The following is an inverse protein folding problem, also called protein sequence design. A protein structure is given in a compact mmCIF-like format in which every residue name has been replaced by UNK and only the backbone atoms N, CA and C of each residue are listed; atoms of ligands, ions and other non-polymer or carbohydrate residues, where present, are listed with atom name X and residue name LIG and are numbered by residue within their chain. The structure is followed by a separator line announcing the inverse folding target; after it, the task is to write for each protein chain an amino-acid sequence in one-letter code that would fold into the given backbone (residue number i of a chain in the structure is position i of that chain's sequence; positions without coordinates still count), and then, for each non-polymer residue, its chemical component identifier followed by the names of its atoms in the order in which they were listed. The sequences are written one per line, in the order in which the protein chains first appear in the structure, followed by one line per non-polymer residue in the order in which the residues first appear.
data_IF_618769138702
#
_entry.id   IF_618769138702
#
_cell.length_a   1.000
_cell.length_b   1.000
_cell.length_c   1.000
_cell.angle_alpha   90.00
_cell.angle_beta   90.00
_cell.angle_gamma   90.00
#
_symmetry.space_group_name_H-M   'P 1'
#
loop_
_entity.id
_entity.type
_entity.pdbx_description
1 polymer ?
#
# COMPACT_ATOMS: atom_id res chain seq x y z
N UNK A 1 3.08 21.52 11.69
CA UNK A 1 1.56 20.01 11.83
C UNK A 1 1.73 19.04 10.80
N UNK A 2 1.43 18.29 11.08
CA UNK A 2 1.02 16.84 9.78
C UNK A 2 -0.89 16.43 10.68
N UNK A 3 -1.25 17.37 11.11
CA UNK A 3 -2.44 16.74 11.73
C UNK A 3 -3.97 17.74 11.81
N UNK A 4 -3.79 18.10 10.37
CA UNK A 4 -4.49 19.48 10.01
C UNK A 4 -6.15 18.65 9.95
N UNK A 5 -6.27 17.81 9.80
CA UNK A 5 -7.35 16.97 10.18
C UNK A 5 -7.70 16.60 11.37
N UNK A 6 -7.21 16.85 12.32
CA UNK A 6 -7.58 16.87 13.83
C UNK A 6 -7.43 18.70 14.00
N UNK A 7 -7.60 19.34 13.36
CA UNK A 7 -7.63 20.67 13.46
C UNK A 7 -6.46 21.34 14.02
N UNK A 8 -5.26 20.79 14.43
CA UNK A 8 -3.81 21.45 14.70
C UNK A 8 -3.26 22.13 13.65
N UNK A 9 -3.77 23.39 13.95
CA UNK A 9 -3.10 24.36 13.22
C UNK A 9 -1.74 25.04 13.39
N UNK A 10 -0.72 25.02 12.49
CA UNK A 10 0.48 25.53 12.27
C UNK A 10 0.88 26.94 12.85
N UNK A 11 -0.42 27.99 12.92
CA UNK A 11 -0.52 29.13 13.08
C UNK A 11 -0.22 29.26 14.83
N UNK A 12 -1.07 27.80 15.56
CA UNK A 12 -1.02 28.31 16.82
C UNK A 12 0.42 27.77 16.99
N UNK A 13 1.31 27.60 16.68
CA UNK A 13 2.81 27.76 16.99
C UNK A 13 3.30 28.92 16.69
N UNK A 14 3.11 29.17 15.22
CA UNK A 14 3.85 30.25 15.29
C UNK A 14 3.57 31.52 15.61
N UNK A 15 2.28 31.59 15.90
CA UNK A 15 1.89 33.10 17.06
C UNK A 15 2.30 32.77 18.21
N UNK A 16 2.47 31.75 18.70
CA UNK A 16 2.77 31.33 20.41
C UNK A 16 3.63 32.26 20.93
N UNK A 17 4.49 32.96 20.27
CA UNK A 17 5.26 34.00 20.99
C UNK A 17 4.66 35.28 21.38
N UNK A 18 3.95 35.72 20.07
CA UNK A 18 3.44 37.01 20.58
C UNK A 18 2.16 36.87 21.21
N UNK A 19 1.67 36.12 21.65
CA UNK A 19 0.77 35.81 22.66
C UNK A 19 1.15 36.46 24.26
N UNK A 20 2.37 36.54 24.85
CA UNK A 20 2.57 37.58 25.84
C UNK A 20 3.83 38.75 25.74
N UNK A 21 3.38 39.40 27.11
CA UNK A 21 4.17 40.42 26.72
C UNK A 21 5.31 40.58 27.94
N UNK A 22 6.71 40.54 27.74
CA UNK A 22 7.52 40.77 26.18
C UNK A 22 6.84 39.52 25.66
N UNK A 23 7.10 39.49 24.42
CA UNK A 23 7.00 38.42 23.72
C UNK A 23 8.19 36.95 23.64
N UNK A 24 7.07 35.86 24.00
CA UNK A 24 7.99 34.72 24.19
C UNK A 24 9.43 34.41 23.48
N UNK A 25 10.80 34.00 24.36
CA UNK A 25 11.97 33.79 23.62
C UNK A 25 11.37 32.16 23.40
N UNK A 26 12.29 32.37 21.65
CA UNK A 26 12.08 30.84 20.95
C UNK A 26 13.45 30.96 20.93
N UNK A 27 13.60 29.71 21.37
CA UNK A 27 14.92 28.42 21.37
C UNK A 27 14.82 27.61 20.69
N UNK A 28 15.45 27.29 19.48
CA UNK A 28 15.46 26.43 18.42
C UNK A 28 16.72 25.14 18.96
N UNK A 29 16.30 23.83 19.47
CA UNK A 29 16.73 22.82 19.58
C UNK A 29 17.35 22.29 18.12
N UNK A 30 18.35 22.44 17.37
CA UNK A 30 18.81 21.43 16.10
C UNK A 30 19.64 20.71 16.41
N UNK A 31 20.29 20.27 17.56
CA UNK A 31 21.38 18.95 18.07
C UNK A 31 20.45 17.83 17.92
N UNK A 32 20.30 16.89 16.64
CA UNK A 32 19.73 15.63 16.20
C UNK A 32 21.00 14.63 16.92
N UNK A 33 20.60 13.95 17.55
CA UNK A 33 21.60 12.60 17.80
C UNK A 33 20.89 11.42 17.22
N UNK A 34 20.35 11.25 16.56
CA UNK A 34 19.31 10.19 15.71
C UNK A 34 20.24 9.85 14.92
N UNK A 35 19.79 10.78 13.50
CA UNK A 35 20.46 10.46 12.21
C UNK A 35 21.82 10.71 12.29
N UNK A 36 22.47 10.21 10.64
CA UNK A 36 23.42 10.66 10.01
C UNK A 36 23.62 12.57 9.61
N UNK A 37 24.60 12.96 9.30
CA UNK A 37 24.50 14.28 8.58
C UNK A 37 24.21 13.99 7.25
N UNK A 38 24.58 13.12 6.70
CA UNK A 38 24.23 12.83 5.28
C UNK A 38 22.24 13.38 5.39
N UNK A 39 21.98 12.03 5.83
CA UNK A 39 20.08 11.96 5.99
C UNK A 39 20.28 13.61 6.53
N UNK A 40 20.60 14.34 7.34
CA UNK A 40 20.05 15.54 7.49
C UNK A 40 20.18 16.58 6.80
N UNK A 41 20.91 16.70 6.00
CA UNK A 41 21.30 17.64 5.45
C UNK A 41 19.77 17.37 3.75
N UNK A 42 19.75 16.43 3.63
CA UNK A 42 18.42 16.07 2.41
C UNK A 42 17.27 16.45 3.03
N UNK A 43 16.87 15.98 4.49
CA UNK A 43 16.20 16.78 5.19
C UNK A 43 15.99 18.45 5.46
N UNK A 44 17.37 18.54 5.65
CA UNK A 44 16.82 20.55 5.68
C UNK A 44 16.67 20.92 4.34
N UNK A 45 17.38 20.44 3.51
CA UNK A 45 17.30 20.85 2.13
C UNK A 45 15.65 20.72 1.87
N UNK A 46 15.06 19.51 2.27
CA UNK A 46 14.08 19.50 1.74
C UNK A 46 12.49 20.83 2.52
N UNK A 47 13.17 20.58 4.15
CA UNK A 47 12.43 21.63 4.70
C UNK A 47 12.62 23.44 4.53
N UNK A 48 13.78 23.64 4.02
CA UNK A 48 13.99 24.96 3.21
C UNK A 48 13.28 25.35 2.77
N UNK A 49 12.68 24.85 1.49
CA UNK A 49 11.81 25.34 0.69
C UNK A 49 10.20 26.15 1.68
N UNK A 50 9.94 25.34 2.45
CA UNK A 50 9.41 26.01 2.90
C UNK A 50 9.02 27.18 3.38
N UNK A 51 7.92 27.92 3.13
CA UNK A 51 7.80 29.35 3.44
C UNK A 51 7.29 29.61 4.84
N UNK A 52 6.58 28.71 5.48
CA UNK A 52 6.38 29.09 6.73
C UNK A 52 6.52 28.06 7.92
N UNK A 53 7.50 28.48 8.42
CA UNK A 53 8.02 27.49 9.53
C UNK A 53 9.37 28.60 10.30
N UNK A 54 9.92 27.89 11.23
CA UNK A 54 10.59 28.53 12.27
C UNK A 54 12.08 27.66 11.53
N UNK A 55 12.99 28.41 11.12
CA UNK A 55 13.92 28.47 10.76
C UNK A 55 15.31 27.35 11.54
N UNK A 56 15.31 26.67 10.76
CA UNK A 56 15.68 25.55 11.65
C UNK A 56 16.69 24.53 11.15
N UNK A 57 17.78 24.35 11.30
CA UNK A 57 18.91 23.63 10.47
C UNK A 57 19.15 22.56 11.64
N UNK A 58 19.04 21.43 11.15
CA UNK A 58 19.16 20.07 12.04
C UNK A 58 20.83 19.76 11.69
N UNK A 59 21.61 19.77 12.70
CA UNK A 59 22.91 18.95 12.60
C UNK A 59 23.29 17.96 13.83
N UNK A 60 24.08 17.03 13.06
CA UNK A 60 24.48 15.44 14.17
C UNK A 60 26.35 15.58 14.20
N UNK A 61 26.28 15.17 15.29
CA UNK A 61 28.00 14.55 14.91
C UNK A 61 28.43 13.25 14.17
N UNK A 62 27.12 12.26 14.20
CA UNK A 62 27.59 11.28 13.35
C UNK A 62 27.75 11.66 11.91
N UNK A 63 28.92 12.15 11.64
CA UNK A 63 29.47 12.73 10.06
C UNK A 63 29.61 11.45 8.89
N UNK A 64 29.40 10.31 9.54
CA UNK A 64 30.13 8.97 8.78
C UNK A 64 28.52 9.01 8.33
N UNK A 65 28.15 8.12 7.40
CA UNK A 65 26.61 7.67 6.77
C UNK A 65 26.69 7.78 5.51
N UNK A 66 26.09 6.85 4.71
CA UNK A 66 25.70 7.39 3.41
C UNK A 66 24.32 8.58 3.11
N UNK A 67 24.61 8.82 1.63
CA UNK A 67 24.14 9.63 1.12
C UNK A 67 22.53 9.08 1.43
N UNK A 68 21.15 9.31 1.72
CA UNK A 68 20.01 8.83 1.30
C UNK A 68 19.57 8.87 -0.48
N UNK A 69 18.93 7.47 -0.93
CA UNK A 69 19.43 6.98 -2.18
C UNK A 69 17.86 7.28 -2.37
N UNK A 70 17.98 8.20 -3.69
CA UNK A 70 17.13 8.40 -4.40
C UNK A 70 16.64 7.37 -5.66
N UNK A 71 15.23 6.28 -5.45
CA UNK A 71 15.52 5.29 -6.63
C UNK A 71 14.24 5.10 -7.50
N UNK A 72 14.62 5.31 -8.73
CA UNK A 72 13.38 5.53 -9.75
C UNK A 72 13.42 4.03 -9.99
N UNK A 73 12.37 3.37 -10.09
CA UNK A 73 11.76 1.95 -10.75
C UNK A 73 10.48 2.22 -11.36
N UNK A 74 10.69 0.94 -12.28
CA UNK A 74 9.86 0.86 -13.72
C UNK A 74 8.37 0.86 -13.44
N UNK A 75 7.97 0.50 -12.39
CA UNK A 75 6.36 -0.02 -11.54
C UNK A 75 6.67 -0.20 -9.83
N UNK A 76 5.05 -0.07 -9.54
CA UNK A 76 4.84 -0.56 -8.17
C UNK A 76 5.63 -2.10 -7.72
N UNK A 77 5.55 -3.08 -9.13
CA UNK A 77 5.77 -4.20 -8.79
C UNK A 77 7.59 -4.32 -8.54
N UNK A 78 7.86 -3.50 -9.40
CA UNK A 78 9.79 -3.45 -9.42
C UNK A 78 10.03 -2.43 -8.21
N UNK A 79 9.09 -1.62 -7.56
CA UNK A 79 9.38 -0.87 -6.70
C UNK A 79 9.35 -2.45 -4.94
N UNK A 80 7.94 -2.45 -4.95
CA UNK A 80 7.91 -4.01 -4.12
C UNK A 80 9.07 -4.78 -4.08
N UNK A 81 9.38 -5.51 -5.29
CA UNK A 81 10.98 -6.12 -5.79
C UNK A 81 12.19 -5.61 -4.80
N UNK A 82 12.63 -4.29 -5.11
CA UNK A 82 13.57 -3.60 -4.71
C UNK A 82 13.77 -3.22 -3.23
N UNK A 83 12.31 -3.16 -2.90
CA UNK A 83 12.51 -3.19 -1.24
C UNK A 83 12.32 -3.89 -0.81
N UNK A 84 11.99 -5.20 -0.83
CA UNK A 84 12.42 -6.78 -0.65
C UNK A 84 13.81 -7.01 -0.62
N UNK A 85 14.11 -7.11 -1.92
CA UNK A 85 15.91 -7.48 -1.94
C UNK A 85 16.76 -6.72 -1.38
N UNK A 86 16.57 -5.42 -0.96
CA UNK A 86 17.23 -4.68 -0.34
C UNK A 86 16.99 -4.67 1.22
N UNK A 87 15.68 -5.09 2.29
CA UNK A 87 15.85 -5.85 3.32
C UNK A 87 16.14 -6.73 3.66
N UNK A 88 15.98 -7.80 2.39
CA UNK A 88 16.89 -9.17 2.63
C UNK A 88 18.40 -8.83 2.95
N UNK A 89 18.70 -7.64 1.91
CA UNK A 89 20.59 -7.42 1.91
C UNK A 89 20.98 -6.91 3.26
N UNK A 90 20.00 -6.22 4.42
CA UNK A 90 20.24 -5.22 5.04
C UNK A 90 20.36 -6.73 6.22
N UNK A 91 19.35 -7.78 5.97
CA UNK A 91 19.04 -8.49 6.55
C UNK A 91 20.82 -9.70 7.09
N UNK A 92 21.34 -9.77 5.68
CA UNK A 92 22.24 -10.68 5.32
C UNK A 92 23.58 -9.74 6.20
N UNK A 93 23.58 -8.45 6.69
CA UNK A 93 24.45 -7.70 6.67
C UNK A 93 24.44 -7.27 8.55
N UNK A 94 23.31 -8.26 8.97
CA UNK A 94 23.03 -8.49 10.25
C UNK A 94 21.98 -7.50 11.03
N UNK A 95 21.16 -6.60 10.13
CA UNK A 95 20.04 -5.94 10.66
C UNK A 95 19.17 -6.65 10.78
N UNK A 96 18.44 -6.24 12.27
CA UNK A 96 16.80 -7.41 12.00
C UNK A 96 15.91 -6.66 11.25
N UNK A 97 15.01 -7.28 11.14
CA UNK A 97 13.68 -6.71 10.36
C UNK A 97 13.03 -5.59 11.23
N UNK A 98 12.74 -5.55 12.53
CA UNK A 98 12.32 -4.57 12.88
C UNK A 98 13.07 -3.56 13.55
N UNK A 99 14.02 -3.66 12.63
CA UNK A 99 14.78 -2.38 12.32
C UNK A 99 15.11 -1.90 11.32
N UNK A 100 14.02 -2.07 10.17
CA UNK A 100 13.39 -1.66 9.45
C UNK A 100 12.30 -1.52 9.22
N UNK A 101 11.80 -0.52 8.75
CA UNK A 101 10.93 0.52 7.78
C UNK A 101 10.67 0.64 6.77
N UNK A 102 9.16 0.32 6.54
CA UNK A 102 8.87 1.24 5.02
C UNK A 102 7.51 1.72 5.48
N UNK A 103 7.57 3.00 4.96
CA UNK A 103 6.07 4.00 5.14
C UNK A 103 5.68 4.55 3.58
N UNK A 104 4.42 5.00 3.70
CA UNK A 104 3.71 5.21 2.52
C UNK A 104 2.75 6.18 3.24
N UNK A 105 2.31 7.01 1.92
CA UNK A 105 1.31 7.84 2.46
C UNK A 105 -0.02 7.50 2.65
N UNK A 106 -0.68 6.20 1.99
CA UNK A 106 -1.69 5.98 1.87
C UNK A 106 -1.99 4.58 2.36
N UNK A 107 -2.92 3.80 2.83
CA UNK A 107 -2.18 2.44 3.32
C UNK A 107 -2.65 1.48 1.76
N UNK A 108 -2.98 1.49 1.34
CA UNK A 108 -3.10 1.01 -0.33
C UNK A 108 -2.08 0.91 -0.95
N UNK A 109 -1.18 2.11 -0.77
CA UNK A 109 0.11 2.03 -1.46
C UNK A 109 1.69 0.70 -1.31
N UNK A 110 0.82 0.09 0.05
CA UNK A 110 2.03 -0.82 0.48
C UNK A 110 1.56 -1.93 0.26
N UNK A 111 0.11 -2.72 -0.86
CA UNK A 111 -0.46 -3.53 -1.24
C UNK A 111 0.02 -4.07 -2.12
N UNK A 112 1.41 -3.88 -3.18
CA UNK A 112 1.63 -4.95 -3.76
C UNK A 112 3.38 -5.26 -2.85
N UNK A 113 3.48 -4.68 -1.90
CA UNK A 113 4.91 -5.03 -1.31
C UNK A 113 4.20 -6.17 -0.06
N UNK A 114 3.23 -5.94 0.09
CA UNK A 114 2.46 -6.88 1.20
C UNK A 114 2.68 -8.48 0.35
N UNK A 115 2.09 -8.45 -0.77
CA UNK A 115 1.97 -9.47 -1.20
C UNK A 115 3.17 -10.25 -1.70
N UNK A 116 4.37 -9.04 -2.18
CA UNK A 116 5.96 -9.98 -1.99
C UNK A 116 6.44 -10.20 -0.85
N UNK A 117 5.72 -9.27 0.05
CA UNK A 117 6.51 -10.05 1.97
C UNK A 117 6.00 -11.25 1.62
N UNK A 118 4.24 -11.77 1.96
CA UNK A 118 3.99 -13.18 2.07
C UNK A 118 4.41 -13.95 0.73
N UNK A 119 4.74 -13.89 -0.58
CA UNK A 119 5.60 -14.55 -1.35
C UNK A 119 7.00 -15.25 -1.00
N UNK A 120 7.43 -14.05 -0.45
CA UNK A 120 8.70 -14.50 -0.02
C UNK A 120 8.94 -15.13 1.61
N UNK A 121 7.68 -15.26 2.42
CA UNK A 121 7.81 -15.79 3.96
C UNK A 121 7.92 -14.82 4.63
N UNK A 122 8.62 -13.57 4.50
CA UNK A 122 8.59 -12.43 5.76
C UNK A 122 7.27 -11.84 6.29
N UNK A 123 7.53 -11.77 7.53
CA UNK A 123 6.53 -11.50 8.50
C UNK A 123 7.10 -10.22 8.71
N UNK A 124 5.51 -9.37 8.69
CA UNK A 124 5.47 -8.20 8.72
C UNK A 124 4.37 -7.47 10.20
N UNK A 125 4.37 -6.89 10.49
CA UNK A 125 3.26 -5.77 11.12
C UNK A 125 3.02 -4.41 10.20
N UNK A 126 1.58 -3.86 10.15
CA UNK A 126 1.31 -2.78 9.26
C UNK A 126 0.84 -1.96 10.48
N UNK A 127 0.94 -0.63 10.89
CA UNK A 127 0.80 0.39 11.72
C UNK A 127 -0.01 1.42 10.72
N UNK A 128 -1.68 2.09 11.15
CA UNK A 128 -2.03 3.06 10.60
C UNK A 128 -2.50 2.42 8.92
N UNK A 129 -3.53 1.61 9.18
CA UNK A 129 -4.39 1.12 8.36
C UNK A 129 -4.79 -0.63 8.20
N UNK A 130 -6.07 -0.87 7.84
CA UNK A 130 -5.83 -2.77 7.68
C UNK A 130 -4.85 -2.93 6.62
N UNK A 131 -4.23 -4.32 7.34
CA UNK A 131 -3.97 -5.09 6.35
C UNK A 131 -4.20 -5.30 4.77
N UNK A 132 -4.46 -5.12 3.77
CA UNK A 132 -5.12 -5.11 2.59
C UNK A 132 -5.53 -6.54 2.44
N UNK A 133 -5.07 -7.46 2.88
CA UNK A 133 -5.63 -9.26 2.60
C UNK A 133 -6.86 -9.28 3.64
N UNK A 134 -6.75 -8.05 4.95
CA UNK A 134 -7.66 -7.97 6.46
C UNK A 134 -9.15 -7.17 5.58
N UNK A 135 -8.64 -6.55 4.62
CA UNK A 135 -9.70 -5.29 4.47
C UNK A 135 -10.92 -6.09 4.30
N UNK A 136 -12.12 -5.82 5.23
CA UNK A 136 -13.72 -6.95 5.66
C UNK A 136 -13.78 -6.71 3.52
N UNK A 137 -13.80 -5.46 2.54
CA UNK A 137 -14.35 -6.03 1.20
C UNK A 137 -13.55 -6.75 0.53
N UNK A 138 -12.28 -7.01 0.84
CA UNK A 138 -10.96 -7.66 0.05
C UNK A 138 -11.48 -9.42 0.94
N UNK A 139 -11.57 -9.21 2.32
CA UNK A 139 -12.09 -10.54 2.52
C UNK A 139 -13.60 -11.08 2.01
N UNK A 140 -14.12 -10.34 1.93
CA UNK A 140 -15.68 -10.38 1.34
C UNK A 140 -15.65 -11.46 -0.20
N UNK A 141 -15.20 -10.44 -1.12
CA UNK A 141 -14.58 -11.29 -2.17
C UNK A 141 -14.26 -12.11 -2.50
N UNK A 142 -12.74 -12.35 -1.70
CA UNK A 142 -12.19 -13.77 -1.71
C UNK A 142 -12.83 -14.98 -1.11
N UNK A 143 -14.15 -14.31 -0.18
CA UNK A 143 -14.66 -15.47 0.42
C UNK A 143 -15.73 -16.19 -0.89
N UNK A 144 -16.16 -15.56 -1.64
CA UNK A 144 -17.32 -15.89 -2.84
C UNK A 144 -15.94 -17.00 -3.53
N UNK A 145 -14.74 -16.55 -3.94
CA UNK A 145 -13.78 -17.60 -4.74
C UNK A 145 -13.68 -18.42 -3.83
N UNK A 146 -13.29 -18.44 -2.83
CA UNK A 146 -13.15 -19.48 -1.44
C UNK A 146 -14.41 -20.73 -1.63
N UNK A 147 -15.72 -19.99 -1.41
CA UNK A 147 -16.73 -21.09 -1.32
C UNK A 147 -16.95 -21.72 -2.74
N UNK A 148 -16.86 -20.74 -3.83
CA UNK A 148 -16.69 -21.46 -5.03
C UNK A 148 -15.69 -22.38 -5.24
N UNK A 149 -14.52 -22.38 -4.57
CA UNK A 149 -13.26 -23.28 -4.54
C UNK A 149 -13.46 -24.48 -3.44
N UNK A 150 -14.20 -24.33 -2.83
CA UNK A 150 -14.56 -25.56 -1.60
C UNK A 150 -16.06 -25.24 -1.07
N UNK A 151 -17.29 -25.62 -1.36
CA UNK A 151 -18.38 -25.50 -1.29
C UNK A 151 -18.65 -26.05 0.38
N UNK A 152 -17.97 -26.90 1.20
CA UNK A 152 -17.65 -27.01 2.07
C UNK A 152 -17.38 -26.13 3.84
N UNK A 153 -17.06 -24.84 2.79
CA UNK A 153 -16.44 -23.99 3.67
C UNK A 153 -17.17 -23.04 4.05
N UNK A 154 -17.76 -23.85 5.55
CA UNK A 154 -18.69 -22.70 6.04
C UNK A 154 -18.25 -21.31 6.31
N UNK A 155 -16.92 -21.27 6.90
CA UNK A 155 -16.92 -19.57 7.11
C UNK A 155 -17.05 -18.92 5.66
N UNK A 156 -16.69 -19.18 4.80
CA UNK A 156 -16.61 -18.45 3.65
C UNK A 156 -17.87 -18.21 3.25
N UNK A 157 -19.02 -19.06 3.30
CA UNK A 157 -20.05 -19.00 2.62
C UNK A 157 -21.14 -18.57 3.67
N UNK A 158 -21.06 -18.49 5.05
CA UNK A 158 -21.75 -17.68 5.90
C UNK A 158 -21.36 -16.24 5.66
N UNK A 159 -19.87 -15.59 5.65
CA UNK A 159 -19.52 -14.45 5.38
C UNK A 159 -20.12 -13.84 4.11
N UNK A 160 -20.59 -14.93 3.26
CA UNK A 160 -20.70 -14.25 1.87
C UNK A 160 -23.14 -14.02 2.09
N UNK A 161 -23.34 -15.23 2.59
CA UNK A 161 -24.96 -15.10 2.60
C UNK A 161 -25.27 -14.25 3.45
N UNK A 162 -24.46 -13.43 4.16
CA UNK A 162 -24.38 -12.61 5.14
C UNK A 162 -24.98 -10.88 4.57
N UNK A 163 -23.66 -11.30 3.59
CA UNK A 163 -24.29 -9.69 2.47
C UNK A 163 -25.31 -9.47 1.61
N UNK A 164 -26.01 -10.45 1.35
CA UNK A 164 -27.31 -10.14 1.32
C UNK A 164 -28.25 -10.03 1.69
N UNK A 165 -29.68 -9.33 1.40
CA UNK A 165 -30.34 -8.27 2.43
C UNK A 165 -31.25 -9.40 3.09
N UNK A 166 -31.41 -9.63 4.41
CA UNK A 166 -32.50 -10.22 5.10
C UNK A 166 -31.70 -11.48 5.77
N UNK A 167 -30.45 -12.18 5.10
CA UNK A 167 -30.27 -13.09 4.92
C UNK A 167 -28.99 -12.83 6.84
N UNK A 168 -29.67 -13.33 7.64
CA UNK A 168 -29.15 -13.30 8.89
C UNK A 168 -28.65 -14.84 9.52
N UNK A 169 -27.97 -14.98 10.27
CA UNK A 169 -26.90 -16.36 11.03
C UNK A 169 -27.64 -17.25 11.12
N UNK A 170 -29.25 -17.57 11.46
CA UNK A 170 -30.26 -18.40 11.50
C UNK A 170 -30.34 -18.59 10.08
N UNK A 171 -30.99 -17.94 9.04
CA UNK A 171 -31.23 -18.35 7.75
C UNK A 171 -29.50 -18.72 6.93
N UNK A 172 -28.62 -17.95 7.05
CA UNK A 172 -27.09 -18.57 5.95
C UNK A 172 -26.95 -20.15 6.72
N UNK A 173 -27.31 -20.17 8.36
CA UNK A 173 -27.30 -21.48 8.41
C UNK A 173 -27.95 -22.88 7.82
N UNK A 174 -29.52 -22.23 7.75
CA UNK A 174 -30.13 -23.39 6.66
C UNK A 174 -30.09 -23.01 5.64
N UNK A 175 -29.76 -22.33 5.37
CA UNK A 175 -29.04 -22.49 3.49
C UNK A 175 -27.45 -23.34 3.93
N UNK A 176 -26.71 -23.48 4.20
CA UNK A 176 -25.91 -24.20 4.78
C UNK A 176 -26.16 -26.06 4.73
N UNK A 177 -27.19 -26.32 5.65
CA UNK A 177 -27.47 -27.08 5.87
C UNK A 177 -28.78 -27.64 4.87
N UNK A 178 -29.07 -27.22 4.15
CA UNK A 178 -29.85 -27.38 2.69
C UNK A 178 -28.51 -27.91 1.44
N UNK A 179 -27.23 -27.10 1.78
CA UNK A 179 -26.24 -27.53 0.79
C UNK A 179 -25.83 -29.04 0.61
N UNK A 180 -26.04 -28.82 2.27
CA UNK A 180 -25.17 -30.30 3.33
C UNK A 180 -25.93 -31.39 3.09
N UNK A 181 -27.52 -31.15 2.66
CA UNK A 181 -28.25 -32.66 2.27
C UNK A 181 -27.85 -32.75 1.13
N UNK A 182 -27.70 -32.01 0.19
CA UNK A 182 -27.57 -31.84 -1.65
C UNK A 182 -26.20 -32.15 -1.60
N UNK A 183 -25.43 -32.71 -0.88
CA UNK A 183 -23.65 -32.98 -1.07
C UNK A 183 -22.73 -31.70 -1.43
N UNK A 184 -23.35 -30.96 -0.99
CA UNK A 184 -22.64 -29.35 -0.88
C UNK A 184 -22.37 -29.19 -2.35
N UNK A 185 -23.41 -29.27 -3.16
CA UNK A 185 -23.46 -29.07 -4.52
C UNK A 185 -24.10 -27.39 -4.60
N UNK A 186 -23.56 -26.63 -5.22
CA UNK A 186 -23.81 -25.21 -4.96
C UNK A 186 -25.13 -24.71 -6.38
N UNK A 187 -25.65 -25.47 -7.07
CA UNK A 187 -26.40 -25.56 -8.07
C UNK A 187 -27.90 -25.60 -7.13
N UNK A 188 -27.67 -26.54 -5.86
CA UNK A 188 -28.78 -26.45 -4.76
C UNK A 188 -28.94 -25.82 -4.70
N UNK A 189 -28.50 -24.57 -4.36
CA UNK A 189 -28.63 -23.09 -3.90
C UNK A 189 -30.11 -22.43 -4.84
N UNK A 190 -30.30 -22.73 -5.64
CA UNK A 190 -31.51 -22.47 -6.64
C UNK A 190 -33.15 -23.09 -5.77
N UNK A 191 -33.30 -24.37 -5.33
CA UNK A 191 -34.22 -24.76 -4.64
C UNK A 191 -34.30 -24.25 -3.46
N UNK A 192 -33.38 -23.42 -2.83
CA UNK A 192 -33.90 -22.94 -1.01
C UNK A 192 -34.29 -21.92 -1.71
N UNK A 193 -34.83 -21.15 -0.46
CA UNK A 193 -36.19 -20.19 -0.62
C UNK A 193 -35.64 -18.97 0.23
N UNK A 194 -34.64 -17.93 -0.40
CA UNK A 194 -34.56 -16.91 0.37
C UNK A 194 -35.55 -15.82 1.25
N UNK A 195 -34.93 -15.28 2.53
CA UNK A 195 -36.01 -13.99 2.54
C UNK A 195 -36.61 -13.43 1.51
N UNK A 196 -37.63 -12.77 2.16
CA UNK A 196 -38.25 -11.85 0.93
C UNK A 196 -37.09 -10.67 0.57
N UNK A 197 -36.60 -10.09 1.50
CA UNK A 197 -35.80 -9.36 1.14
C UNK A 197 -34.38 -9.43 0.23
N UNK A 198 -33.83 -11.00 0.15
CA UNK A 198 -32.93 -11.10 -0.51
C UNK A 198 -33.50 -11.56 -1.92
N UNK A 199 -34.59 -11.85 -2.19
CA UNK A 199 -35.56 -12.48 -3.45
C UNK A 199 -34.54 -11.78 -4.49
N UNK A 200 -35.00 -10.46 -4.17
CA UNK A 200 -34.35 -10.17 -6.08
C UNK A 200 -33.06 -10.34 -6.13
N UNK A 201 -32.28 -10.62 -5.38
CA UNK A 201 -30.86 -10.68 -5.43
C UNK A 201 -29.80 -12.32 -5.77
N UNK A 202 -31.08 -12.58 -5.15
CA UNK A 202 -30.81 -14.29 -5.34
C UNK A 202 -30.98 -15.23 -6.11
N UNK A 203 -31.29 -14.79 -7.63
CA UNK A 203 -30.89 -15.78 -8.73
C UNK A 203 -29.91 -15.24 -9.55
N UNK A 204 -29.19 -14.03 -9.15
CA UNK A 204 -28.19 -13.43 -10.06
C UNK A 204 -26.38 -14.13 -8.80
N UNK A 205 -26.78 -14.46 -7.29
CA UNK A 205 -26.17 -14.70 -6.75
C UNK A 205 -25.82 -16.45 -6.99
N UNK A 206 -26.88 -17.10 -7.27
CA UNK A 206 -27.01 -18.34 -7.56
C UNK A 206 -26.28 -18.92 -9.10
N UNK A 207 -26.59 -17.70 -9.69
CA UNK A 207 -25.83 -17.94 -11.01
C UNK A 207 -24.83 -17.32 -11.02
N UNK A 208 -24.04 -16.99 -10.28
CA UNK A 208 -22.15 -16.38 -10.33
C UNK A 208 -21.71 -17.68 -9.10
N UNK A 209 -22.26 -18.40 -8.43
CA UNK A 209 -21.73 -19.44 -7.81
C UNK A 209 -21.90 -20.57 -8.84
N UNK A 210 -22.77 -20.85 -9.42
CA UNK A 210 -22.90 -21.80 -10.63
C UNK A 210 -22.12 -21.71 -11.73
N UNK A 211 -21.31 -20.56 -11.97
CA UNK A 211 -20.78 -20.16 -13.00
C UNK A 211 -19.30 -20.80 -12.47
N UNK A 212 -19.00 -19.90 -11.09
CA UNK A 212 -17.41 -20.24 -10.55
C UNK A 212 -17.31 -21.61 -10.34
N UNK A 213 -18.38 -22.47 -9.91
CA UNK A 213 -17.85 -23.94 -9.72
C UNK A 213 -17.99 -25.09 -10.84
N UNK A 214 -18.79 -24.41 -11.93
CA UNK A 214 -18.86 -25.16 -13.29
C UNK A 214 -17.75 -24.86 -13.92
N UNK A 215 -16.92 -24.24 -13.53
CA UNK A 215 -16.69 -23.44 -15.03
C UNK A 215 -15.09 -24.57 -15.40
N UNK A 216 -15.50 -25.28 -17.23
CA UNK A 216 -14.38 -24.86 -17.98
C UNK A 216 -13.71 -23.34 -17.77
N UNK A 217 -12.49 -23.44 -17.97
CA UNK A 217 -11.70 -22.39 -17.93
C UNK A 217 -12.16 -21.07 -19.33
N UNK A 218 -12.60 -20.19 -19.17
CA UNK A 218 -12.77 -19.53 -20.61
C UNK A 218 -11.82 -19.12 -21.26
N UNK A 219 -11.74 -18.95 -22.07
CA UNK A 219 -10.28 -18.42 -23.26
C UNK A 219 -9.89 -17.40 -22.73
N UNK A 220 -10.59 -16.34 -22.15
CA UNK A 220 -10.09 -15.47 -21.11
C UNK A 220 -8.99 -15.73 -19.47
N UNK A 221 -9.36 -17.16 -19.38
CA UNK A 221 -8.54 -17.71 -18.06
C UNK A 221 -9.23 -17.39 -16.31
N UNK A 222 -8.70 -17.90 -15.72
CA UNK A 222 -9.93 -17.54 -14.43
C UNK A 222 -9.95 -16.48 -13.93
N UNK A 223 -9.72 -15.15 -14.40
CA UNK A 223 -9.28 -13.92 -13.88
C UNK A 223 -10.49 -13.11 -14.89
N UNK A 224 -11.38 -13.87 -15.09
CA UNK A 224 -12.21 -13.16 -15.84
C UNK A 224 -13.76 -13.63 -14.62
N UNK A 225 -12.99 -14.57 -14.28
CA UNK A 225 -14.17 -15.22 -12.39
C UNK A 225 -14.20 -14.17 -11.36
N UNK A 226 -12.44 -12.98 -10.92
CA UNK A 226 -13.15 -12.31 -9.72
C UNK A 226 -13.03 -11.18 -10.63
N UNK A 227 -13.75 -10.72 -12.19
CA UNK A 227 -14.43 -9.76 -12.33
C UNK A 227 -15.70 -9.74 -12.69
N UNK A 228 -15.77 -11.30 -12.61
CA UNK A 228 -17.66 -11.98 -12.15
C UNK A 228 -18.02 -11.51 -11.27
N UNK A 229 -17.20 -11.30 -9.89
CA UNK A 229 -17.14 -11.38 -8.75
C UNK A 229 -17.27 -9.78 -7.95
N UNK A 230 -16.15 -9.11 -8.52
CA UNK A 230 -16.79 -8.03 -8.52
C UNK A 230 -17.59 -7.01 -8.49
N UNK A 231 -18.51 -7.48 -10.16
CA UNK A 231 -19.64 -6.89 -10.69
C UNK A 231 -20.98 -7.23 -9.53
N UNK A 232 -20.58 -8.55 -9.64
CA UNK A 232 -21.64 -8.88 -8.26
C UNK A 232 -21.77 -8.07 -7.31
N UNK A 233 -20.63 -7.97 -6.62
CA UNK A 233 -20.38 -6.92 -5.33
C UNK A 233 -20.61 -5.73 -5.19
N UNK A 234 -20.26 -5.00 -6.56
CA UNK A 234 -20.36 -3.65 -6.78
C UNK A 234 -21.79 -3.50 -5.97
N UNK A 235 -22.68 -3.59 -6.07
CA UNK A 235 -24.09 -2.88 -5.47
C UNK A 235 -24.36 -3.51 -3.71
N UNK A 236 -23.61 -4.19 -3.15
CA UNK A 236 -23.23 -4.58 -1.68
C UNK A 236 -22.16 -3.76 -1.25
N UNK A 237 -20.91 -3.51 -1.81
CA UNK A 237 -19.94 -2.61 -1.72
C UNK A 237 -20.49 -1.17 -1.54
N UNK A 238 -21.08 -0.43 -2.23
CA UNK A 238 -21.98 0.78 -2.17
C UNK A 238 -22.83 0.62 -1.14
N UNK A 239 -23.88 -0.45 -1.24
CA UNK A 239 -24.29 -0.27 0.74
C UNK A 239 -24.06 0.09 1.76
N UNK A 240 -23.28 -1.06 1.55
CA UNK A 240 -22.00 -1.61 3.25
C UNK A 240 -21.25 -0.43 3.75
N UNK A 241 -20.81 0.18 2.74
CA UNK A 241 -19.39 0.92 2.82
C UNK A 241 -19.44 2.43 2.33
N UNK A 242 -19.18 3.51 3.37
CA UNK A 242 -18.42 5.14 3.03
C UNK A 242 -17.23 5.00 2.24
N UNK A 243 -16.95 5.56 1.18
CA UNK A 243 -16.09 6.10 0.77
C UNK A 243 -15.41 4.82 -0.24
N UNK A 244 -15.90 4.66 -1.19
CA UNK A 244 -16.62 3.82 -2.16
C UNK A 244 -14.83 3.83 -3.28
N UNK A 245 -14.30 5.11 -3.65
CA UNK A 245 -13.57 4.88 -4.76
C UNK A 245 -11.98 4.30 -3.89
N UNK A 246 -11.45 4.35 -2.76
CA UNK A 246 -10.21 3.20 -1.96
C UNK A 246 -10.64 1.58 -1.62
N UNK A 247 -11.92 1.47 -1.80
CA UNK A 247 -12.54 0.36 -1.95
C UNK A 247 -12.23 -0.51 -3.12
N UNK A 248 -12.64 0.52 -4.19
CA UNK A 248 -12.95 0.01 -5.37
C UNK A 248 -11.28 0.21 -6.14
N UNK A 249 -10.76 0.52 -5.62
CA UNK A 249 -8.99 0.74 -5.53
C UNK A 249 -8.36 -0.18 -5.60
N UNK A 250 -8.86 -0.59 -4.26
CA UNK A 250 -8.41 -2.27 -3.65
C UNK A 250 -8.64 -3.34 -4.47
N UNK A 251 -9.93 -3.53 -4.60
CA UNK A 251 -10.61 -4.90 -5.26
C UNK A 251 -9.76 -4.68 -7.26
N UNK A 252 -9.77 -3.38 -7.76
CA UNK A 252 -9.27 -3.69 -8.79
C UNK A 252 -7.75 -3.80 -9.04
N UNK A 253 -6.83 -3.50 -7.58
CA UNK A 253 -5.59 -3.99 -7.25
C UNK A 253 -5.42 -5.61 -7.22
N UNK A 254 -7.03 -6.47 -6.46
CA UNK A 254 -6.71 -7.61 -6.37
C UNK A 254 -6.68 -8.24 -7.82
N UNK A 255 -7.53 -7.65 -8.27
CA UNK A 255 -7.88 -8.27 -9.88
C UNK A 255 -6.63 -8.37 -11.19
N UNK A 256 -5.66 -7.02 -10.43
CA UNK A 256 -4.49 -7.13 -11.45
C UNK A 256 -3.06 -8.12 -11.04
N UNK A 257 -3.69 -8.34 -9.51
CA UNK A 257 -2.49 -9.34 -8.66
C UNK A 257 -2.88 -10.56 -9.17
N UNK A 258 -4.11 -11.33 -9.29
CA UNK A 258 -4.89 -12.70 -9.84
C UNK A 258 -3.94 -12.75 -11.34
N UNK A 259 -3.85 -11.77 -12.41
CA UNK A 259 -2.85 -12.23 -13.12
C UNK A 259 -1.53 -13.07 -13.41
N UNK A 260 -1.06 -12.94 -12.34
CA UNK A 260 0.01 -13.81 -11.73
C UNK A 260 -0.04 -14.77 -11.51
N UNK A 261 -1.20 -15.41 -11.30
CA UNK A 261 -1.25 -16.78 -10.77
C UNK A 261 -2.02 -18.08 -12.03
N UNK A 262 -1.34 -18.58 -12.54
CA UNK A 262 -2.08 -19.41 -13.35
C UNK A 262 -3.17 -20.27 -13.51
N UNK A 263 -3.59 -20.64 -11.85
CA UNK A 263 -4.72 -20.95 -11.27
C UNK A 263 -5.44 -20.51 -10.29
N UNK A 264 -6.69 -20.76 -9.76
CA UNK A 264 -7.64 -20.08 -9.44
C UNK A 264 -7.30 -20.75 -7.49
N UNK A 265 -6.92 -21.58 -7.39
CA UNK A 265 -6.68 -22.59 -6.32
C UNK A 265 -5.54 -22.12 -5.87
N UNK A 266 -4.19 -21.72 -7.12
CA UNK A 266 -3.40 -21.27 -6.54
C UNK A 266 -2.91 -19.66 -5.65
N UNK A 267 -4.31 -19.31 -6.49
CA UNK A 267 -4.11 -17.98 -6.34
C UNK A 267 -4.65 -17.91 -4.78
N UNK A 268 -5.81 -18.56 -3.88
CA UNK A 268 -6.42 -18.58 -3.02
C UNK A 268 -5.51 -19.34 -2.16
N UNK A 269 -4.97 -20.36 -2.54
CA UNK A 269 -3.88 -20.82 -1.93
C UNK A 269 -2.02 -20.23 -1.29
N UNK A 270 -2.21 -19.53 -2.03
CA UNK A 270 -0.58 -18.64 -1.98
C UNK A 270 -1.01 -17.17 -0.81
N UNK A 271 -2.27 -16.83 -1.23
CA UNK A 271 -3.06 -15.69 -0.20
C UNK A 271 -3.83 -16.65 1.48
N UNK A 272 -3.77 -17.74 0.85
CA UNK A 272 -4.58 -18.14 2.50
C UNK A 272 -3.51 -19.31 3.35
N UNK A 273 -2.10 -19.82 2.76
CA UNK A 273 -1.66 -20.87 3.62
C UNK A 273 -0.44 -20.15 4.47
N UNK A 274 -0.14 -18.64 4.65
CA UNK A 274 0.62 -18.06 5.50
C UNK A 274 0.19 -16.57 4.91
N UNK A 275 -0.82 -15.84 5.67
CA UNK A 275 -0.58 -14.60 6.27
C UNK A 275 0.15 -14.50 7.15
N UNK A 276 1.73 -13.89 6.87
CA UNK A 276 2.78 -13.95 8.05
C UNK A 276 1.91 -13.63 8.70
N UNK A 277 1.87 -13.49 10.05
CA UNK A 277 0.90 -13.02 11.05
C UNK A 277 0.77 -11.34 11.28
N UNK A 278 0.14 -10.94 10.44
CA UNK A 278 0.28 -9.59 10.65
C UNK A 278 -0.55 -9.24 12.11
N UNK A 279 -0.16 -8.99 13.33
CA UNK A 279 -0.69 -8.61 13.90
C UNK A 279 -1.43 -6.95 13.37
N UNK A 280 -2.63 -7.34 12.90
CA UNK A 280 -3.66 -6.14 12.67
C UNK A 280 -3.96 -5.63 14.51
N UNK A 281 -4.51 -4.23 14.05
CA UNK A 281 -5.14 -3.63 15.46
C UNK A 281 -5.62 -4.82 16.37
N UNK A 282 -6.06 -5.52 16.18
CA UNK A 282 -7.07 -6.23 16.70
C UNK A 282 -6.08 -7.93 17.11
N UNK A 283 -4.84 -7.63 16.89
CA UNK A 283 -3.74 -9.33 17.33
C UNK A 283 -3.00 -9.00 18.56
N UNK A 284 -3.27 -7.78 19.17
CA UNK A 284 -2.86 -7.43 20.02
C UNK A 284 -0.95 -7.43 19.58
N UNK A 285 -0.12 -6.63 20.93
CA UNK A 285 1.60 -6.58 20.39
C UNK A 285 1.80 -7.71 19.94
N UNK A 286 2.89 -7.89 19.22
CA UNK A 286 3.76 -8.47 18.68
C UNK A 286 4.18 -9.40 19.87
N UNK A 287 4.48 -10.64 19.68
CA UNK A 287 5.77 -10.87 20.80
C UNK A 287 6.70 -10.39 20.49
N UNK A 288 7.33 -9.87 21.68
CA UNK A 288 8.03 -8.93 21.64
C UNK A 288 9.81 -9.89 20.91
N UNK A 289 10.22 -10.64 21.18
CA UNK A 289 10.93 -11.93 20.69
C UNK A 289 10.89 -12.50 19.38
N UNK A 290 9.82 -11.77 18.03
CA UNK A 290 9.57 -12.20 17.15
C UNK A 290 10.37 -11.12 15.76
N UNK A 291 11.13 -11.38 15.29
CA UNK A 291 11.58 -10.45 14.12
C UNK A 291 10.78 -10.39 13.09
N UNK A 292 10.04 -9.22 12.90
CA UNK A 292 9.07 -8.64 11.96
C UNK A 292 9.08 -7.27 11.20
N UNK A 293 9.22 -6.90 10.06
CA UNK A 293 9.36 -5.98 9.41
C UNK A 293 8.13 -4.69 9.99
N UNK A 294 8.43 -3.86 10.01
CA UNK A 294 7.23 -2.36 10.33
C UNK A 294 6.72 -2.24 9.02
N UNK A 295 5.55 -2.46 8.63
CA UNK A 295 5.04 -1.23 7.72
C UNK A 295 4.07 0.18 8.15
N UNK A 296 3.99 1.42 7.50
CA UNK A 296 3.63 2.05 8.64
C UNK A 296 3.52 3.34 7.32
N UNK A 297 1.55 3.92 7.92
CA UNK A 297 1.75 5.47 7.32
C UNK A 297 2.84 6.51 7.92
N UNK A 298 3.23 6.91 7.48
CA UNK A 298 4.19 8.16 7.61
C UNK A 298 3.28 8.68 9.23
N UNK A 299 1.79 9.00 9.38
CA UNK A 299 1.13 9.71 10.60
C UNK A 299 1.26 8.62 11.16
N UNK A 300 1.00 7.61 11.21
CA UNK A 300 1.53 6.52 12.00
C UNK A 300 3.05 6.22 12.84
N UNK A 301 4.15 6.14 12.38
CA UNK A 301 5.08 6.61 11.99
C UNK A 301 5.83 7.44 12.85
N UNK A 302 4.83 8.69 13.22
CA UNK A 302 5.51 10.09 14.20
C UNK A 302 5.55 9.33 15.51
N UNK A 303 6.99 9.71 16.40
CA UNK A 303 7.55 9.58 17.43
C UNK A 303 8.82 8.38 17.57
N UNK A 304 8.34 7.26 16.25
CA UNK A 304 8.65 6.15 16.36
C UNK A 304 10.37 6.48 15.47
N UNK A 305 11.06 5.62 15.26
CA UNK A 305 12.52 5.54 14.53
C UNK A 305 13.20 4.53 14.08
N UNK A 306 13.77 3.83 13.66
CA UNK A 306 14.46 2.98 12.79
C UNK A 306 15.95 3.42 12.09
N UNK A 307 16.96 1.82 11.93
CA UNK A 307 17.94 2.39 11.37
C UNK A 307 17.96 2.07 9.81
N UNK A 308 17.14 1.54 9.04
CA UNK A 308 16.63 1.73 7.47
C UNK A 308 15.49 2.11 7.04
N UNK A 309 15.02 3.11 6.43
CA UNK A 309 13.85 3.15 6.62
C UNK A 309 13.50 3.39 4.40
N UNK A 310 12.19 2.63 4.46
CA UNK A 310 11.82 3.11 2.80
C UNK A 310 10.55 3.73 2.61
N UNK A 311 10.68 4.79 2.03
CA UNK A 311 9.50 5.51 1.67
C UNK A 311 8.85 5.37 -0.01
N UNK A 312 7.88 4.68 0.33
CA UNK A 312 7.36 4.06 -1.14
C UNK A 312 6.45 5.95 -1.64
N UNK A 313 6.29 5.18 -3.02
CA UNK A 313 5.50 5.82 -4.21
C UNK A 313 5.75 7.56 -4.16
N UNK A 314 7.20 8.00 -3.86
CA UNK A 314 7.57 9.25 -3.60
C UNK A 314 7.59 9.91 -5.35
N UNK A 315 6.35 10.19 -5.37
CA UNK A 315 5.72 10.98 -7.05
C UNK A 315 4.60 11.74 -7.07
N UNK A 316 4.65 13.01 -7.85
CA UNK A 316 3.70 13.85 -7.88
C UNK A 316 2.27 12.91 -7.73
N UNK A 317 1.17 13.81 -7.18
CA UNK A 317 0.09 12.68 -7.02
C UNK A 317 -0.55 11.84 -5.69
N UNK A 318 1.02 11.47 -5.17
CA UNK A 318 1.12 10.58 -4.01
C UNK A 318 2.34 11.50 -2.56
N UNK A 319 2.84 12.21 -2.75
CA UNK A 319 3.72 13.15 -2.30
C UNK A 319 4.03 14.17 -3.33
N UNK A 320 3.42 15.45 -2.89
CA UNK A 320 2.03 15.53 -2.58
C UNK A 320 0.99 14.82 -3.14
N UNK A 321 0.50 14.21 -2.56
CA UNK A 321 -1.16 13.90 -2.50
C UNK A 321 -1.80 14.81 -3.58
N UNK A 322 -2.48 14.39 -4.52
CA UNK A 322 -3.42 15.03 -5.51
C UNK A 322 -3.95 15.75 -4.85
N UNK A 323 -4.75 15.12 -4.12
CA UNK A 323 -5.78 16.03 -2.70
C UNK A 323 -5.25 17.83 -2.45
N UNK A 324 -4.22 17.39 -2.31
CA UNK A 324 -3.23 18.71 -1.81
C UNK A 324 -2.89 19.87 -3.05
N UNK A 325 -3.67 19.11 -3.89
CA UNK A 325 -2.80 20.20 -5.83
C UNK A 325 -3.68 21.09 -5.95
N UNK A 326 -3.59 22.34 -6.07
CA UNK A 326 -4.07 23.52 -5.73
C UNK A 326 -4.22 24.42 -4.43
N UNK A 327 -3.63 23.80 -3.36
CA UNK A 327 -3.69 24.57 -2.25
C UNK A 327 -2.29 24.33 -1.58
N UNK A 328 -1.96 25.78 -1.46
CA UNK A 328 -0.71 26.06 -1.06
C UNK A 328 -0.20 25.80 0.42
N UNK A 329 -1.42 25.87 1.07
CA UNK A 329 -1.00 25.24 2.53
C UNK A 329 -1.53 23.61 2.89
N UNK A 330 -2.00 23.29 1.83
CA UNK A 330 -1.97 21.71 2.17
C UNK A 330 -0.60 20.84 1.27
N UNK A 331 -0.03 21.78 0.30
CA UNK A 331 1.33 21.33 -0.40
C UNK A 331 2.49 21.33 0.82
N UNK A 332 2.00 22.22 1.62
CA UNK A 332 3.10 22.48 2.67
C UNK A 332 3.24 21.31 3.65
N UNK A 333 1.82 21.03 4.45
CA UNK A 333 1.39 20.43 4.81
C UNK A 333 2.16 18.79 4.74
N UNK A 334 1.96 18.21 3.30
CA UNK A 334 2.82 17.46 2.64
C UNK A 334 4.25 17.24 2.55
N UNK A 335 4.74 18.55 2.65
CA UNK A 335 6.20 18.67 2.66
C UNK A 335 6.71 18.07 3.93
N UNK A 336 5.63 19.22 4.83
CA UNK A 336 6.11 18.45 6.20
C UNK A 336 5.85 16.69 6.69
N UNK A 337 5.06 16.51 5.96
CA UNK A 337 4.65 14.96 6.28
C UNK A 337 6.02 13.94 5.60
N UNK A 338 6.74 14.58 4.48
CA UNK A 338 7.81 13.90 3.70
C UNK A 338 8.74 14.14 4.74
N UNK A 339 9.16 15.20 5.31
CA UNK A 339 9.93 15.60 6.18
C UNK A 339 10.52 14.99 7.11
N UNK A 340 9.27 14.47 7.83
CA UNK A 340 8.60 13.45 9.11
C UNK A 340 9.00 12.17 8.58
N UNK A 341 8.77 11.26 7.15
CA UNK A 341 9.07 10.32 7.03
C UNK A 341 10.56 10.42 6.91
N UNK A 342 11.48 11.36 6.30
CA UNK A 342 12.72 11.03 6.31
C UNK A 342 13.26 11.22 7.20
N UNK A 343 12.79 11.75 8.69
CA UNK A 343 13.36 11.98 9.75
C UNK A 343 13.47 11.29 10.91
N UNK A 344 12.83 9.62 10.43
CA UNK A 344 12.38 8.37 10.79
C UNK A 344 13.85 7.48 10.84
N UNK A 345 14.67 7.78 10.00
CA UNK A 345 15.62 7.34 9.42
C UNK A 345 17.25 7.13 10.07
N UNK A 346 17.81 6.57 10.91
CA UNK A 346 19.01 6.64 11.76
C UNK A 346 20.34 6.50 10.70
N UNK A 347 20.43 5.33 10.07
CA UNK A 347 21.55 5.19 9.09
C UNK A 347 21.23 5.21 7.65
N UNK A 348 19.84 4.74 7.20
CA UNK A 348 19.38 4.47 6.37
C UNK A 348 18.04 4.73 5.76
N UNK A 349 18.13 5.98 4.26
CA UNK A 349 17.29 6.10 3.92
C UNK A 349 17.04 5.55 2.48
N UNK A 350 15.53 5.08 1.90
CA UNK A 350 15.23 5.28 0.23
C UNK A 350 13.94 5.60 0.05
N UNK A 351 14.17 6.56 -0.43
CA UNK A 351 13.33 7.27 -1.21
C UNK A 351 12.87 6.83 -2.86
N UNK A 352 11.74 5.75 -2.64
CA UNK A 352 11.37 4.76 -4.13
C UNK A 352 10.03 5.66 -5.00
N UNK A 353 10.72 5.99 -6.10
CA UNK A 353 9.59 6.64 -7.11
C UNK A 353 9.58 5.71 -8.49
N UNK A 354 8.47 4.75 -8.38
CA UNK A 354 7.44 4.42 -9.44
C UNK A 354 7.30 5.22 -10.94
N UNK A 355 7.85 5.04 -12.06
CA UNK A 355 7.83 5.62 -13.36
C UNK A 355 6.53 5.46 -13.90
N UNK A 356 6.04 4.34 -13.88
CA UNK A 356 4.20 3.81 -14.53
C UNK A 356 3.54 3.40 -13.25
N UNK A 357 2.38 4.45 -13.33
CA UNK A 357 1.29 3.33 -12.93
C UNK A 357 0.39 2.37 -13.29
N UNK A 358 -0.28 1.39 -12.83
CA UNK A 358 -1.38 0.73 -14.23
C UNK A 358 -2.55 0.99 -13.82
N UNK A 359 -3.77 1.57 -14.93
CA UNK A 359 -4.48 2.48 -14.65
C UNK A 359 -5.36 1.28 -15.35
N UNK A 360 -6.49 1.03 -14.99
CA UNK A 360 -7.72 -0.16 -15.34
C UNK A 360 -9.09 0.41 -15.72
N UNK A 361 -8.92 1.74 -15.87
CA UNK A 361 -10.12 2.26 -16.37
C UNK A 361 -9.77 2.78 -18.27
N UNK A 362 -8.87 2.54 -18.85
CA UNK A 362 -8.89 2.91 -19.89
C UNK A 362 -9.47 1.76 -21.45
N UNK A 363 -9.97 2.55 -22.08
CA UNK A 363 -10.79 1.60 -23.27
C UNK A 363 -9.52 0.70 -23.89
N UNK A 364 -9.89 -0.47 -24.32
CA UNK A 364 -9.13 -1.53 -25.11
C UNK A 364 -8.33 -1.73 -25.94
N UNK A 365 -7.83 -0.23 -27.11
CA UNK A 365 -6.75 -0.21 -27.46
C UNK A 365 -5.52 1.25 -26.70
N UNK A 366 -5.77 1.01 -25.43
CA UNK A 366 -4.92 2.13 -25.40
C UNK A 366 -3.54 1.26 -24.06
N UNK A 367 -2.45 2.22 -24.08
CA UNK A 367 -1.65 2.26 -23.36
C UNK A 367 -2.37 1.73 -21.61
N UNK A 368 -1.94 0.43 -21.43
CA UNK A 368 -2.62 0.52 -19.66
C UNK A 368 -1.73 1.38 -18.63
N UNK A 369 -0.74 2.17 -18.99
CA UNK A 369 0.21 2.68 -18.38
C UNK A 369 0.21 4.13 -18.03
N UNK A 370 0.01 5.06 -17.13
CA UNK A 370 -0.39 6.45 -16.88
C UNK A 370 1.70 6.68 -16.18
N UNK A 371 2.27 7.34 -16.90
CA UNK A 371 3.63 7.72 -16.28
C UNK A 371 3.45 8.59 -15.26
N UNK A 372 3.67 8.25 -14.05
CA UNK A 372 4.13 9.14 -12.62
C UNK A 372 5.02 10.56 -13.26
N UNK A 373 4.84 11.64 -12.68
CA UNK A 373 5.61 12.84 -12.84
C UNK A 373 6.10 12.66 -11.36
N UNK A 374 8.16 12.94 -11.57
CA UNK A 374 8.42 13.06 -10.69
C UNK A 374 8.19 14.18 -9.04
N UNK A 375 7.93 13.22 -7.74
CA UNK A 375 7.52 14.38 -7.10
C UNK A 375 8.34 15.64 -7.12
N UNK A 376 7.34 16.83 -7.01
CA UNK A 376 7.80 17.99 -7.45
C UNK A 376 8.35 18.72 -5.74
N UNK A 377 8.64 17.63 -5.35
CA UNK A 377 9.59 17.48 -3.56
C UNK A 377 11.05 17.66 -3.69
N UNK A 378 11.34 16.69 -5.39
CA UNK A 378 12.28 16.12 -5.40
C UNK A 378 12.74 17.24 -6.67
N UNK A 379 13.46 18.70 -6.28
CA UNK A 379 14.12 19.05 -7.02
C UNK A 379 15.80 18.93 -7.13
N UNK A 380 16.30 19.58 -8.08
CA UNK A 380 17.57 19.41 -8.49
C UNK A 380 18.40 19.55 -7.40
N UNK A 381 18.27 20.46 -6.25
CA UNK A 381 19.30 20.74 -5.37
C UNK A 381 19.08 19.41 -4.28
N UNK A 382 17.37 19.12 -4.54
CA UNK A 382 17.56 17.96 -3.38
C UNK A 382 17.74 16.65 -3.90
N UNK A 383 17.91 16.49 -4.98
CA UNK A 383 18.40 15.47 -5.75
C UNK A 383 19.89 15.14 -5.26
N UNK A 384 20.75 16.83 -5.52
CA UNK A 384 22.66 16.83 -5.18
C UNK A 384 23.07 16.43 -4.00
N UNK A 385 21.76 16.12 -2.66
CA UNK A 385 22.00 15.93 -1.74
C UNK A 385 21.65 14.04 -1.33
N UNK A 386 21.31 13.30 -2.37
CA UNK A 386 20.55 12.23 -2.93
C UNK A 386 22.01 11.26 -3.54
N UNK A 387 22.18 9.65 -3.49
CA UNK A 387 22.84 8.94 -4.50
C UNK A 387 21.18 8.39 -5.45
N UNK A 388 20.99 9.07 -6.52
CA UNK A 388 20.75 9.18 -7.34
C UNK A 388 20.89 7.52 -8.25
N UNK A 389 19.65 6.43 -8.24
CA UNK A 389 19.59 5.66 -8.99
C UNK A 389 18.75 4.81 -9.71
N UNK A 390 19.19 3.62 -10.58
CA UNK A 390 17.48 3.33 -11.15
C UNK A 390 17.87 1.68 -10.65
N UNK A 391 16.72 0.91 -10.51
CA UNK A 391 16.60 0.05 -10.34
C UNK A 391 15.35 -0.94 -11.18
N UNK A 392 15.74 -1.34 -12.80
CA UNK A 392 15.11 -2.02 -13.67
C UNK A 392 14.61 -3.36 -13.14
N UNK A 393 13.82 -4.05 -13.38
CA UNK A 393 13.26 -5.44 -13.60
C UNK A 393 14.19 -6.31 -13.98
N UNK A 394 14.48 -7.24 -13.17
CA UNK A 394 15.57 -8.43 -13.52
C UNK A 394 15.17 -9.14 -15.13
N UNK A 395 15.56 -9.16 -15.72
CA UNK A 395 15.30 -10.20 -17.08
C UNK A 395 16.12 -11.23 -16.23
N UNK A 396 14.81 -12.74 -16.40
CA UNK A 396 15.32 -13.85 -15.70
C UNK A 396 16.61 -14.82 -16.54
N UNK A 397 18.16 -13.88 -16.37
CA UNK A 397 18.71 -14.49 -16.90
C UNK A 397 19.81 -14.18 -15.78
N UNK A 398 20.67 -15.88 -15.34
CA UNK A 398 21.63 -15.68 -14.64
C UNK A 398 22.90 -14.51 -14.30
N UNK A 399 22.43 -13.27 -13.67
CA UNK A 399 23.32 -12.25 -13.72
C UNK A 399 23.56 -11.22 -12.51
N UNK A 400 24.54 -11.23 -11.89
CA UNK A 400 24.96 -10.09 -10.80
C UNK A 400 24.52 -9.11 -11.07
N UNK A 401 24.23 -8.27 -10.05
CA UNK A 401 23.71 -7.41 -10.31
C UNK A 401 24.77 -6.21 -10.55
N UNK A 402 25.12 -5.51 -11.17
CA UNK A 402 25.67 -4.54 -12.16
C UNK A 402 24.66 -3.16 -12.14
N UNK A 403 24.69 -2.36 -10.62
CA UNK A 403 25.02 -1.44 -9.97
C UNK A 403 25.61 -0.57 -11.04
N UNK A 404 24.49 0.18 -12.36
CA UNK A 404 25.42 1.17 -13.15
C UNK A 404 25.09 2.25 -12.78
N UNK A 405 26.25 3.05 -11.78
CA UNK A 405 26.29 4.51 -11.25
C UNK A 405 26.44 5.14 -13.13
N UNK A 406 25.97 6.39 -13.53
CA UNK A 406 27.11 7.20 -14.28
C UNK A 406 25.75 6.64 -16.04
N UNK A 407 24.43 7.12 -15.67
CA UNK A 407 24.14 7.64 -17.19
C UNK A 407 22.84 8.74 -16.44
N UNK A 408 22.89 9.81 -16.72
CA UNK A 408 21.80 10.91 -16.86
C UNK A 408 20.99 10.46 -17.81
N UNK A 409 19.71 9.63 -17.63
CA UNK A 409 19.08 9.49 -18.75
C UNK A 409 18.21 10.89 -19.44
N UNK A 410 18.77 11.74 -20.58
CA UNK A 410 18.69 12.84 -20.92
C UNK A 410 17.03 12.38 -22.03
N UNK A 411 15.68 12.49 -20.72
CA UNK A 411 14.75 11.93 -21.85
C UNK A 411 14.03 12.85 -22.71
N UNK A 412 14.72 14.29 -22.73
CA UNK A 412 14.27 15.14 -23.56
C UNK A 412 14.56 14.99 -25.29
N UNK A 413 16.47 14.11 -25.28
CA UNK A 413 16.88 13.69 -26.10
C UNK A 413 16.19 12.34 -26.38
N UNK A 414 15.74 11.66 -26.02
CA UNK A 414 15.02 10.40 -26.31
C UNK A 414 13.38 10.97 -27.21
N UNK A 415 13.33 11.71 -26.70
CA UNK A 415 11.63 12.40 -27.64
C UNK A 415 11.89 12.44 -28.50
N UNK A 416 12.78 13.80 -28.49
CA UNK A 416 13.36 14.45 -29.82
C UNK A 416 13.88 12.91 -31.20
N UNK A 417 13.95 12.03 -30.47
CA UNK A 417 14.53 10.61 -31.46
C UNK A 417 13.47 9.56 -32.30
N UNK A 418 12.56 10.01 -31.36
CA UNK A 418 10.47 9.48 -31.42
C UNK A 418 9.71 10.22 -32.32
N UNK A 419 10.23 11.73 -32.74
CA UNK A 419 9.26 11.82 -34.12
C UNK A 419 10.20 12.47 -34.97
#
# INVERSE_FOLDING_TARGET
SIYSFRAAEVENILGFPDQYMPSAQVITLEQNYRSTQPLLDSANCLIAESERQYRKNLFSERKDGAKPRYVTVEDGDAEAEYVVTSILANRELGMQLKEQAVLFRGSHHSDRLELELVRRHLPYVKYGGLNFLEAAHVKDLLSVLKWAENPKNEVAAFRILKLLPGMGPATAARCFEHLAVNDHCLTALQDFRPPGAAAADWPMFCELLSSLSGAEIDDRGWQSQLTQVRRWYQPHLERIYDALDTREADLEQLEQISGRYPTRERFLTELTLDPPSAAGDLAGDPLLDEDYLILSTVHSAKGQEWESVFVLNVTDGNFPSEFATGKPEMIEEERRLLYVAMTRAKQSLSLVSPLRFHVTQQRRDGDRHVYGARSRFMTERMLDTMDNRFAGRREKEGGVFQVRSDKRIDVASRMRQMW
#
